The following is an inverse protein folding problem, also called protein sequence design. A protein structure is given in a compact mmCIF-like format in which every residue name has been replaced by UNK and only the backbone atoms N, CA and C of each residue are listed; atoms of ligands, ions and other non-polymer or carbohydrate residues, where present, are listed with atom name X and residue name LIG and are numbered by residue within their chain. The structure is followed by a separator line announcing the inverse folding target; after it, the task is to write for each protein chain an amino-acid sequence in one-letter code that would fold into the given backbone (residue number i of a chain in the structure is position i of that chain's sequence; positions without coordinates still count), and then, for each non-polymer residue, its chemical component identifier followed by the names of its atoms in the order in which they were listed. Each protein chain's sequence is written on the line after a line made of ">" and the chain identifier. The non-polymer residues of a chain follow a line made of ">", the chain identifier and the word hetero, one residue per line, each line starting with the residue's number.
data_IF_091885361279
#
_entry.id   IF_091885361279
#
_cell.length_a   1.000
_cell.length_b   1.000
_cell.length_c   1.000
_cell.angle_alpha   90.00
_cell.angle_beta   90.00
_cell.angle_gamma   90.00
#
_symmetry.space_group_name_H-M   'P 1'
#
loop_
_entity.id
_entity.type
_entity.pdbx_description
1 polymer ?
#
# COMPACT_ATOMS: atom_id res chain seq x y z
N UNK A 1 -33.38 13.64 -10.93
CA UNK A 1 -32.87 13.19 -9.47
C UNK A 1 -31.37 13.11 -10.00
N UNK A 2 -30.96 14.53 -10.04
CA UNK A 2 -29.49 14.42 -10.07
C UNK A 2 -29.22 15.31 -9.44
N UNK A 3 -28.40 14.50 -7.66
CA UNK A 3 -27.65 15.33 -6.94
C UNK A 3 -26.81 14.95 -7.21
N UNK A 4 -25.47 16.03 -7.27
CA UNK A 4 -24.30 15.75 -7.14
C UNK A 4 -23.90 15.31 -5.84
N UNK A 5 -23.92 13.86 -6.04
CA UNK A 5 -23.24 13.34 -4.12
C UNK A 5 -22.02 13.83 -4.34
N UNK A 6 -22.10 14.54 -3.78
CA UNK A 6 -20.59 14.92 -2.94
C UNK A 6 -19.52 13.64 -2.02
N UNK A 7 -19.68 12.80 -2.62
CA UNK A 7 -18.90 11.37 -2.32
C UNK A 7 -17.55 11.86 -1.78
N UNK A 8 -17.30 12.88 -1.24
CA UNK A 8 -15.97 13.18 -0.88
C UNK A 8 -15.83 13.51 0.41
N UNK A 9 -17.18 14.22 0.80
CA UNK A 9 -17.10 14.53 2.72
C UNK A 9 -17.97 12.94 2.96
N UNK A 10 -18.21 12.10 2.69
CA UNK A 10 -19.16 10.61 3.41
C UNK A 10 -17.61 9.79 2.98
N UNK A 11 -16.90 10.07 2.06
CA UNK A 11 -15.75 9.39 1.80
C UNK A 11 -14.52 9.91 3.57
N UNK A 12 -14.57 10.93 3.65
CA UNK A 12 -13.60 11.50 4.54
C UNK A 12 -13.82 11.29 5.94
N UNK A 13 -15.64 11.47 6.05
CA UNK A 13 -15.70 11.66 7.32
C UNK A 13 -15.98 10.24 8.20
N UNK A 14 -15.56 8.79 7.26
CA UNK A 14 -15.48 7.63 7.92
C UNK A 14 -13.77 6.90 7.80
N UNK A 15 -12.91 7.57 6.77
CA UNK A 15 -11.29 7.34 6.87
C UNK A 15 -11.03 7.86 7.71
N UNK A 16 -10.07 7.30 9.02
CA UNK A 16 -9.43 7.08 9.91
C UNK A 16 -7.69 7.43 9.31
N UNK A 17 -7.38 6.96 8.35
CA UNK A 17 -5.70 6.41 7.73
C UNK A 17 -6.19 7.05 6.97
N UNK A 18 -5.18 8.14 6.54
CA UNK A 18 -4.80 9.60 5.48
C UNK A 18 -3.41 9.28 4.96
N UNK A 19 -2.84 9.13 3.92
CA UNK A 19 -1.76 8.94 3.14
C UNK A 19 -1.51 9.93 2.17
N UNK A 20 -0.51 11.07 2.21
CA UNK A 20 -0.46 11.74 0.60
C UNK A 20 0.80 11.65 0.53
N UNK A 21 1.23 11.74 -0.59
CA UNK A 21 2.60 12.57 -1.26
C UNK A 21 2.01 14.31 -1.71
N UNK A 22 2.85 14.97 -2.12
CA UNK A 22 2.83 15.91 -2.85
C UNK A 22 0.95 16.40 -3.50
N UNK A 23 0.73 16.88 -2.87
CA UNK A 23 -1.00 17.46 -3.18
C UNK A 23 -0.84 18.95 -3.94
N UNK A 24 -2.22 19.19 -4.62
CA UNK A 24 -2.50 20.34 -5.30
C UNK A 24 -2.79 21.55 -3.98
N UNK A 25 -3.15 22.33 -4.11
CA UNK A 25 -3.59 23.80 -3.77
C UNK A 25 -5.06 23.60 -3.21
N UNK A 26 -6.02 23.01 -4.19
CA UNK A 26 -7.23 22.76 -3.72
C UNK A 26 -6.92 21.72 -2.61
N UNK A 27 -6.64 20.43 -2.84
CA UNK A 27 -6.42 19.46 -1.82
C UNK A 27 -6.31 19.86 -0.25
N UNK A 28 -4.80 20.50 -0.15
CA UNK A 28 -4.09 21.11 0.34
C UNK A 28 -4.68 22.02 1.56
N UNK A 29 -5.53 22.98 1.20
CA UNK A 29 -6.51 23.25 2.17
C UNK A 29 -7.73 22.48 2.91
N UNK A 30 -8.48 21.11 2.00
CA UNK A 30 -8.70 20.65 2.80
C UNK A 30 -7.91 19.80 4.00
N UNK A 31 -6.80 19.15 3.66
CA UNK A 31 -5.63 18.61 3.97
C UNK A 31 -5.09 19.22 5.40
N UNK A 32 -5.24 20.67 5.61
CA UNK A 32 -4.68 21.21 6.33
C UNK A 32 -5.19 21.69 8.14
N UNK A 33 -6.87 21.12 7.62
CA UNK A 33 -7.83 20.76 8.91
C UNK A 33 -7.76 19.60 9.79
N UNK A 34 -7.33 18.73 8.94
CA UNK A 34 -7.34 17.21 9.66
C UNK A 34 -5.45 16.72 9.74
N UNK A 35 -4.64 17.51 9.09
CA UNK A 35 -3.61 17.65 9.82
C UNK A 35 -2.51 18.60 10.47
N UNK A 36 -3.40 19.88 10.87
CA UNK A 36 -2.99 20.38 11.87
C UNK A 36 -3.00 20.01 13.38
N UNK A 37 -1.64 20.33 13.85
CA UNK A 37 -1.10 21.92 13.62
C UNK A 37 0.68 21.31 12.89
N UNK A 38 0.75 20.00 12.94
CA UNK A 38 1.50 19.59 12.52
C UNK A 38 2.15 20.14 11.04
N UNK A 39 1.40 20.38 10.21
CA UNK A 39 1.40 20.49 8.52
C UNK A 39 0.39 21.59 8.10
N UNK A 40 1.43 22.59 7.53
CA UNK A 40 0.58 23.62 6.52
C UNK A 40 0.11 23.11 5.51
N UNK A 41 -1.22 23.75 4.39
CA UNK A 41 -1.32 23.70 3.16
C UNK A 41 0.12 23.97 2.56
N UNK A 42 0.97 24.46 3.01
CA UNK A 42 2.18 25.39 1.97
C UNK A 42 3.13 24.30 2.06
N UNK A 43 3.24 23.35 3.11
CA UNK A 43 4.32 22.40 3.33
C UNK A 43 3.63 20.88 2.43
N UNK A 44 2.49 20.72 2.40
CA UNK A 44 1.80 19.95 1.58
C UNK A 44 1.48 19.97 0.08
N UNK A 45 1.73 21.05 -0.39
CA UNK A 45 1.78 21.65 -2.03
C UNK A 45 3.90 21.86 -1.94
N UNK A 46 4.55 22.27 -1.06
CA UNK A 46 5.83 22.52 -1.37
C UNK A 46 6.34 20.89 -0.98
N UNK A 47 5.90 19.76 -0.88
CA UNK A 47 6.43 18.15 -0.42
C UNK A 47 7.33 17.93 -1.18
N UNK A 48 8.40 17.93 -0.94
CA UNK A 48 9.91 17.11 -2.08
C UNK A 48 9.81 15.58 -2.20
N UNK A 49 10.46 15.36 -3.15
CA UNK A 49 9.72 14.62 -3.75
C UNK A 49 10.27 13.14 -2.92
N UNK A 50 9.26 12.08 -2.82
CA UNK A 50 9.14 10.85 -1.95
C UNK A 50 9.31 11.13 -0.59
N UNK A 51 8.90 12.01 -0.75
CA UNK A 51 8.29 12.38 0.91
C UNK A 51 6.77 12.17 0.61
N UNK A 52 6.36 11.75 2.03
CA UNK A 52 4.95 11.69 2.12
C UNK A 52 4.55 12.20 4.10
N UNK A 53 3.24 12.40 3.63
CA UNK A 53 2.28 12.44 5.06
C UNK A 53 1.69 11.55 5.32
N UNK A 54 1.35 11.02 6.49
CA UNK A 54 0.40 10.50 6.89
C UNK A 54 0.05 10.94 8.28
N UNK A 55 -1.60 10.42 8.43
CA UNK A 55 -2.04 9.83 9.50
C UNK A 55 -2.58 9.09 10.10
N UNK A 56 -2.58 8.62 10.84
CA UNK A 56 -3.01 6.92 11.09
C UNK A 56 -3.58 6.58 12.33
N UNK A 57 -4.57 6.26 12.70
CA UNK A 57 -5.75 5.84 13.59
C UNK A 57 -4.86 4.42 13.93
N UNK A 58 -4.25 4.21 15.39
CA UNK A 58 -3.72 2.95 15.91
C UNK A 58 -4.36 2.60 17.29
N UNK A 59 -4.82 1.46 17.05
CA UNK A 59 -5.66 1.43 18.58
C UNK A 59 -6.89 2.17 19.24
N UNK A 60 -7.74 2.83 17.75
CA UNK A 60 -8.65 3.52 18.03
C UNK A 60 -8.94 4.81 18.27
N UNK A 61 -7.03 5.13 18.33
CA UNK A 61 -7.02 7.12 18.90
C UNK A 61 -5.96 7.28 17.32
N UNK A 62 -6.64 8.88 17.31
CA UNK A 62 -6.02 8.98 16.23
C UNK A 62 -4.16 9.49 16.58
N UNK A 63 -3.28 9.09 15.56
CA UNK A 63 -1.65 9.50 15.84
C UNK A 63 -1.37 10.86 15.45
N UNK A 64 -0.72 11.23 16.04
CA UNK A 64 -0.31 12.73 15.15
C UNK A 64 0.55 12.49 13.95
N UNK A 65 0.07 13.52 12.93
CA UNK A 65 0.33 13.77 11.55
C UNK A 65 2.05 13.40 11.79
N UNK A 66 2.33 12.82 10.96
CA UNK A 66 4.23 12.42 10.67
C UNK A 66 4.39 12.09 8.99
N UNK A 67 5.50 12.59 8.53
CA UNK A 67 6.12 12.93 7.63
C UNK A 67 6.87 11.91 7.74
N UNK A 68 7.23 10.88 6.54
CA UNK A 68 8.15 9.35 5.72
C UNK A 68 8.75 9.49 4.49
N UNK A 69 9.75 9.05 4.21
CA UNK A 69 10.66 9.04 3.01
C UNK A 69 9.81 7.54 2.53
N UNK A 70 9.46 7.50 1.44
CA UNK A 70 9.03 6.50 0.42
C UNK A 70 10.36 6.13 0.11
N UNK A 71 10.72 4.65 0.28
CA UNK A 71 11.84 4.20 -0.57
C UNK A 71 11.75 4.02 -1.94
N UNK A 72 12.72 4.64 -2.85
CA UNK A 72 12.54 3.88 -3.92
C UNK A 72 12.82 3.01 -4.25
N UNK A 73 12.02 1.72 -5.05
CA UNK A 73 12.15 0.21 -4.97
C UNK A 73 13.34 0.10 -5.92
N UNK A 74 13.65 0.86 -6.76
CA UNK A 74 15.08 1.00 -7.55
C UNK A 74 16.29 1.13 -7.07
N UNK A 75 16.07 1.72 -5.70
CA UNK A 75 17.39 1.57 -5.63
C UNK A 75 17.96 1.12 -4.48
N UNK A 76 17.07 0.27 -3.90
CA UNK A 76 17.03 -1.25 -3.22
C UNK A 76 18.15 -1.80 -3.87
N UNK A 77 19.15 -1.98 -3.47
CA UNK A 77 19.92 -3.15 -3.96
C UNK A 77 19.08 -4.55 -4.43
N UNK A 78 19.41 -4.95 -5.61
CA UNK A 78 18.85 -6.55 -6.45
C UNK A 78 18.43 -7.29 -5.34
N UNK A 79 17.96 -7.25 -4.36
CA UNK A 79 17.70 -8.54 -3.44
C UNK A 79 17.48 -10.08 -4.03
N UNK A 80 16.80 -9.77 -5.53
CA UNK A 80 16.81 -11.06 -5.83
C UNK A 80 17.59 -11.19 -7.30
N UNK A 81 19.07 -11.88 -6.94
CA UNK A 81 19.76 -11.82 -8.40
C UNK A 81 19.04 -13.10 -9.15
N UNK A 82 19.01 -13.06 -10.22
CA UNK A 82 18.14 -14.31 -11.11
C UNK A 82 18.96 -15.83 -10.70
N UNK A 83 20.05 -15.98 -9.98
CA UNK A 83 20.59 -17.00 -9.53
C UNK A 83 19.91 -17.62 -8.25
N UNK A 84 19.75 -16.50 -7.18
CA UNK A 84 19.08 -16.43 -5.76
C UNK A 84 18.01 -16.99 -6.28
N UNK A 85 17.34 -16.51 -7.35
CA UNK A 85 15.56 -16.35 -7.76
C UNK A 85 15.00 -18.05 -7.89
N UNK A 86 16.09 -18.47 -8.99
CA UNK A 86 16.65 -19.96 -9.48
C UNK A 86 16.86 -21.34 -8.28
N UNK A 87 17.32 -20.58 -7.57
CA UNK A 87 17.88 -22.02 -6.02
C UNK A 87 16.75 -21.38 -5.26
N UNK A 88 15.61 -20.33 -5.39
CA UNK A 88 14.35 -20.37 -4.81
C UNK A 88 13.14 -21.30 -5.37
N UNK A 89 13.09 -21.16 -6.03
CA UNK A 89 12.33 -22.12 -7.01
C UNK A 89 12.84 -23.74 -6.84
N UNK A 90 13.69 -23.76 -6.81
CA UNK A 90 14.24 -24.96 -6.63
C UNK A 90 14.28 -25.55 -5.55
N UNK A 91 14.53 -24.97 -4.31
CA UNK A 91 14.34 -25.19 -2.63
C UNK A 91 12.09 -25.39 -2.61
N UNK A 92 11.81 -24.50 -3.42
CA UNK A 92 10.25 -24.16 -3.20
C UNK A 92 9.67 -25.85 -3.77
N UNK A 93 10.11 -25.80 -5.19
CA UNK A 93 9.87 -27.39 -5.60
C UNK A 93 10.29 -28.91 -5.11
N UNK A 94 11.44 -28.72 -4.57
CA UNK A 94 11.25 -30.01 -3.50
C UNK A 94 10.80 -29.96 -2.28
N UNK A 95 10.52 -28.78 -1.49
CA UNK A 95 10.04 -28.96 0.15
C UNK A 95 8.54 -28.93 -0.86
N UNK A 96 8.10 -28.62 -1.53
CA UNK A 96 6.09 -28.71 -1.59
C UNK A 96 5.99 -29.00 -2.88
N UNK A 97 6.85 -29.57 -3.55
CA UNK A 97 6.63 -29.90 -5.28
C UNK A 97 6.31 -31.51 -4.97
N UNK A 98 4.84 -31.97 -5.30
CA UNK A 98 4.68 -33.46 -5.36
C UNK A 98 4.81 -33.74 -6.92
N UNK A 99 5.44 -34.85 -7.41
CA UNK A 99 5.53 -35.63 -8.96
C UNK A 99 4.26 -35.49 -9.46
N UNK A 100 4.29 -34.86 -10.50
CA UNK A 100 3.09 -34.46 -11.91
C UNK A 100 2.75 -36.28 -11.74
N UNK A 101 2.76 -36.94 -11.70
CA UNK A 101 2.21 -38.55 -11.88
C UNK A 101 1.45 -38.82 -10.85
N UNK A 102 2.08 -38.12 -9.54
CA UNK A 102 0.87 -38.45 -8.04
C UNK A 102 -0.30 -37.78 -8.45
N UNK A 103 0.32 -36.13 -8.62
CA UNK A 103 -0.87 -35.37 -8.77
C UNK A 103 -1.88 -35.80 -9.55
N UNK A 104 -1.45 -36.34 -10.91
CA UNK A 104 -2.60 -36.63 -11.90
C UNK A 104 -3.36 -37.99 -11.28
N UNK A 105 -2.75 -38.87 -10.92
CA UNK A 105 -3.49 -39.54 -10.32
C UNK A 105 -4.42 -39.29 -9.47
N UNK A 106 -4.02 -39.19 -8.21
CA UNK A 106 -5.14 -37.95 -7.53
C UNK A 106 -6.08 -37.16 -8.16
N UNK A 107 -5.63 -36.31 -9.06
CA UNK A 107 -7.22 -36.02 -9.95
C UNK A 107 -7.81 -36.95 -10.59
N UNK A 108 -7.17 -38.09 -11.56
CA UNK A 108 -8.52 -38.67 -11.91
C UNK A 108 -9.26 -39.49 -10.74
N UNK A 109 -8.69 -40.09 -9.30
CA UNK A 109 -8.76 -40.60 -8.43
C UNK A 109 -10.53 -39.87 -7.79
N UNK A 110 -9.97 -38.23 -7.86
CA UNK A 110 -10.93 -37.22 -7.07
C UNK A 110 -11.80 -37.04 -8.19
N UNK A 111 -12.22 -36.76 -9.46
CA UNK A 111 -12.72 -36.68 -10.54
C UNK A 111 -13.52 -38.02 -10.82
N UNK A 112 -13.11 -38.94 -10.21
CA UNK A 112 -14.27 -39.99 -10.47
C UNK A 112 -14.41 -41.08 -12.07
N UNK A 113 -13.57 -41.01 -12.80
CA UNK A 113 -12.91 -41.38 -13.65
C UNK A 113 -12.09 -42.59 -13.60
#
# INVERSE_FOLDING_TARGET
>A
MGGDLDMSKTIFGNVGNFFFHKVGPNDAEFLEKEMGPEFSATDLINGDTFRAAAKIVVNNQPTRPFSFTTRLPYNDPILNIPEKVEIMKQISALKWGTKRELVDKEIYFRVGV
#
